data_IF_010239214496
#
_entry.id   IF_010239214496
#
_cell.length_a   1.000
_cell.length_b   1.000
_cell.length_c   1.000
_cell.angle_alpha   90.00
_cell.angle_beta   90.00
_cell.angle_gamma   90.00
#
_symmetry.space_group_name_H-M   'P 1'
#
loop_
_entity.id
_entity.type
_entity.pdbx_description
1 polymer ?
#
# COMPACT_ATOMS: atom_id res chain seq x y z
N UNK A 1 3.11 -31.20 6.97
CA UNK A 1 2.66 -30.40 6.77
C UNK A 1 3.03 -29.68 5.74
N UNK A 2 1.94 -29.39 4.34
CA UNK A 2 1.98 -29.05 3.23
C UNK A 2 2.52 -27.83 3.13
N UNK A 3 3.79 -27.36 2.81
CA UNK A 3 4.57 -26.25 2.16
C UNK A 3 3.04 -25.48 0.91
N UNK A 4 2.52 -24.59 1.26
CA UNK A 4 2.00 -23.61 0.48
C UNK A 4 2.83 -23.53 -0.93
N UNK A 5 2.18 -24.06 -1.41
CA UNK A 5 2.91 -23.51 -3.14
C UNK A 5 2.92 -22.10 -3.09
N UNK A 6 3.56 -21.54 -3.49
CA UNK A 6 3.95 -19.77 -3.37
C UNK A 6 2.59 -19.60 -4.74
N UNK A 7 1.82 -18.71 -4.08
CA UNK A 7 1.04 -17.71 -4.98
C UNK A 7 1.23 -16.61 -5.87
N UNK A 8 2.30 -16.37 -6.77
CA UNK A 8 2.82 -15.22 -7.59
C UNK A 8 1.96 -14.23 -8.11
N UNK A 9 0.62 -14.65 -8.49
CA UNK A 9 -0.43 -13.44 -8.78
C UNK A 9 -0.69 -12.59 -7.56
N UNK A 10 -1.25 -13.25 -6.17
CA UNK A 10 -1.70 -12.70 -4.96
C UNK A 10 -0.22 -11.69 -4.45
N UNK A 11 0.71 -12.28 -4.91
CA UNK A 11 1.89 -11.20 -4.62
C UNK A 11 1.74 -10.08 -5.23
N UNK A 12 2.21 -9.96 -6.73
CA UNK A 12 1.45 -9.09 -7.33
C UNK A 12 0.35 -8.49 -7.23
N UNK A 13 -0.70 -8.93 -6.56
CA UNK A 13 -1.64 -8.00 -6.13
C UNK A 13 -1.64 -7.02 -4.88
N UNK A 14 -1.07 -8.28 -4.04
CA UNK A 14 -0.36 -7.13 -2.93
C UNK A 14 0.58 -6.17 -2.96
N UNK A 15 1.27 -5.83 -3.85
CA UNK A 15 2.46 -5.31 -4.08
C UNK A 15 1.77 -4.33 -5.13
N UNK A 16 0.95 -4.32 -6.20
CA UNK A 16 0.41 -3.33 -6.87
C UNK A 16 -0.60 -2.81 -5.47
N UNK A 17 -1.10 -2.90 -4.48
CA UNK A 17 -2.25 -2.19 -3.52
C UNK A 17 -0.98 -1.78 -2.81
N UNK A 18 0.25 -1.86 -2.55
CA UNK A 18 1.12 -1.45 -1.61
C UNK A 18 1.56 -0.20 -2.40
N UNK A 19 2.07 -0.54 -3.50
CA UNK A 19 2.43 0.33 -3.91
C UNK A 19 1.73 1.20 -4.69
N UNK A 20 0.37 1.45 -5.09
CA UNK A 20 -0.78 2.29 -4.96
C UNK A 20 -0.59 2.85 -4.36
N UNK A 21 -1.02 2.13 -2.43
CA UNK A 21 -1.27 3.14 -1.88
C UNK A 21 -0.62 3.97 -1.09
N UNK A 22 1.04 3.46 -1.38
CA UNK A 22 1.94 4.39 -1.24
C UNK A 22 2.15 5.99 -2.13
N UNK A 23 1.63 5.65 -3.05
CA UNK A 23 1.97 6.69 -4.37
C UNK A 23 0.64 7.40 -3.60
N UNK A 24 -0.51 7.17 -3.98
CA UNK A 24 -1.70 7.95 -3.31
C UNK A 24 -1.20 8.40 -1.83
N UNK A 25 -0.83 7.60 -1.06
CA UNK A 25 -0.01 8.48 0.57
C UNK A 25 0.54 9.35 0.28
N UNK A 26 1.60 9.85 -0.61
CA UNK A 26 2.84 10.67 -0.45
C UNK A 26 1.95 11.96 -1.23
N UNK A 27 1.11 11.68 -2.43
CA UNK A 27 0.38 13.12 -3.29
C UNK A 27 -0.66 13.41 -2.46
N UNK A 28 -0.85 12.60 -1.40
CA UNK A 28 -2.25 13.13 -0.04
C UNK A 28 -1.48 13.76 1.03
N UNK A 29 0.05 13.88 1.10
CA UNK A 29 0.86 14.37 2.25
C UNK A 29 1.55 15.63 1.42
N UNK A 30 1.75 15.59 0.49
CA UNK A 30 2.11 17.17 -0.28
C UNK A 30 0.64 17.71 -0.41
N UNK A 31 -0.20 17.45 -0.89
CA UNK A 31 -1.77 18.08 -1.21
C UNK A 31 -2.15 18.61 -0.04
N UNK A 32 -1.87 17.46 1.12
CA UNK A 32 -1.93 18.24 2.62
C UNK A 32 -1.26 18.79 3.44
N UNK A 33 -0.10 19.24 3.03
CA UNK A 33 0.43 20.65 3.28
C UNK A 33 0.33 21.55 2.93
N UNK A 34 -0.13 21.53 1.15
CA UNK A 34 -0.49 22.65 0.79
C UNK A 34 -1.91 23.33 0.96
N UNK A 35 -2.87 22.55 1.52
CA UNK A 35 -3.98 23.03 2.10
C UNK A 35 -3.68 23.47 3.25
N UNK A 36 -3.33 22.66 4.08
CA UNK A 36 -2.73 23.26 5.24
C UNK A 36 -2.27 24.82 5.08
N UNK A 37 -1.15 25.45 4.46
CA UNK A 37 -1.09 26.55 3.95
C UNK A 37 -1.91 27.58 3.43
N UNK A 38 -3.30 26.62 3.26
CA UNK A 38 -4.11 27.92 2.10
C UNK A 38 -5.32 27.91 3.19
N UNK A 39 -4.98 27.27 4.81
CA UNK A 39 -5.76 27.57 5.75
C UNK A 39 -7.17 26.53 5.32
N UNK A 40 -7.35 25.62 4.70
CA UNK A 40 -7.68 24.31 4.47
C UNK A 40 -7.64 23.30 5.01
N UNK A 41 -8.63 23.22 5.68
CA UNK A 41 -8.77 21.33 6.09
C UNK A 41 -8.60 20.14 5.32
N UNK A 42 -7.47 19.39 5.08
CA UNK A 42 -7.73 18.21 4.35
C UNK A 42 -8.61 17.24 5.41
N UNK A 43 -9.12 15.90 4.22
CA UNK A 43 -9.87 14.92 5.00
C UNK A 43 -8.81 13.63 5.38
N UNK A 44 -8.40 13.80 6.50
CA UNK A 44 -7.28 12.88 7.17
C UNK A 44 -7.78 11.87 6.80
N UNK A 45 -9.43 11.12 6.99
CA UNK A 45 -10.13 9.80 6.53
C UNK A 45 -9.16 9.47 5.20
N UNK A 46 -8.70 9.79 4.17
CA UNK A 46 -8.37 9.86 3.07
C UNK A 46 -6.71 9.32 3.29
N UNK A 47 -6.20 9.68 4.09
CA UNK A 47 -4.64 9.26 4.51
C UNK A 47 -4.59 8.05 5.20
N UNK A 48 -5.70 8.22 5.91
CA UNK A 48 -6.41 6.58 6.80
C UNK A 48 -6.32 5.53 6.10
N UNK A 49 -7.51 5.89 4.65
CA UNK A 49 -7.25 4.73 4.32
C UNK A 49 -6.71 4.45 2.67
N UNK A 50 -5.68 5.15 2.86
CA UNK A 50 -4.51 5.03 1.55
C UNK A 50 -3.50 4.06 2.63
N UNK A 51 -3.02 4.45 4.05
CA UNK A 51 -2.37 3.69 4.70
C UNK A 51 -3.14 2.45 4.87
N UNK A 52 -4.00 2.29 5.28
CA UNK A 52 -4.93 0.85 5.34
C UNK A 52 -4.68 0.11 4.29
N UNK A 53 -5.10 0.20 2.68
CA UNK A 53 -4.57 -0.23 1.42
C UNK A 53 -2.96 -0.43 1.31
N UNK A 54 -2.12 0.03 1.61
CA UNK A 54 -0.70 -0.52 2.16
C UNK A 54 -0.58 -1.52 2.72
N UNK A 55 -1.11 -1.40 4.25
CA UNK A 55 -1.14 -2.56 5.27
C UNK A 55 -1.76 -3.96 4.78
N UNK A 56 -3.12 -3.76 3.71
CA UNK A 56 -3.85 -4.93 3.45
C UNK A 56 -2.84 -5.39 1.97
N UNK A 57 -2.20 -4.04 1.31
CA UNK A 57 -1.08 -4.80 0.29
C UNK A 57 -0.08 -5.79 1.24
N UNK A 58 0.85 -5.05 1.82
CA UNK A 58 1.18 -5.75 2.58
C UNK A 58 1.14 -6.93 3.07
N UNK A 59 -0.07 -7.27 3.87
CA UNK A 59 -0.32 -8.42 4.45
C UNK A 59 -0.99 -9.62 3.63
N UNK A 60 -1.23 -8.75 2.12
CA UNK A 60 -1.70 -10.30 0.73
C UNK A 60 0.10 -10.77 0.62
N UNK A 61 0.75 -9.93 0.44
CA UNK A 61 2.40 -10.51 -0.19
C UNK A 61 2.45 -11.20 1.20
N UNK A 62 2.15 -10.89 2.48
CA UNK A 62 3.11 -11.97 3.58
C UNK A 62 2.37 -13.37 3.03
N UNK A 63 0.82 -13.27 2.57
CA UNK A 63 0.09 -14.38 2.76
C UNK A 63 0.22 -15.03 1.81
N UNK A 64 1.03 -14.71 0.61
CA UNK A 64 1.22 -15.18 -0.99
C UNK A 64 2.65 -16.00 -1.10
N UNK A 65 3.45 -16.21 0.53
CA UNK A 65 4.92 -16.95 0.41
C UNK A 65 5.89 -16.98 -0.52
N UNK A 66 5.93 -15.60 -1.28
CA UNK A 66 6.51 -15.13 -2.11
C UNK A 66 7.45 -14.61 -1.52
N UNK A 67 9.20 -14.47 -1.37
CA UNK A 67 9.78 -13.24 -1.26
C UNK A 67 9.39 -11.73 -1.14
N UNK A 68 9.69 -11.34 -0.37
CA UNK A 68 8.84 -10.08 0.03
C UNK A 68 9.57 -8.64 -1.17
N UNK A 69 11.37 -8.95 -1.03
CA UNK A 69 12.06 -8.69 -2.52
C UNK A 69 11.42 -8.68 -3.89
N UNK A 70 11.17 -9.89 -3.88
CA UNK A 70 10.67 -10.31 -5.56
C UNK A 70 9.16 -9.98 -5.59
N UNK A 71 8.45 -9.37 -4.70
CA UNK A 71 6.84 -9.08 -4.67
C UNK A 71 7.10 -7.41 -4.73
N UNK A 72 8.05 -6.59 -4.13
CA UNK A 72 8.16 -5.20 -3.68
C UNK A 72 9.11 -4.83 -5.30
N UNK A 73 9.91 -5.80 -5.80
CA UNK A 73 10.74 -5.44 -6.93
C UNK A 73 10.16 -5.31 -7.99
N UNK A 74 8.72 -5.88 -8.82
CA UNK A 74 7.44 -4.98 -9.72
C UNK A 74 7.76 -4.20 -9.43
#
# INVERSE_FOLDING_TARGET
MSRPEPRPLLGLVGALLFWGGLCFSILFGAVGVWLLATGSQPSWILLAVTAGVCLVGLGIVKWSGVPLSEAMLL
#
